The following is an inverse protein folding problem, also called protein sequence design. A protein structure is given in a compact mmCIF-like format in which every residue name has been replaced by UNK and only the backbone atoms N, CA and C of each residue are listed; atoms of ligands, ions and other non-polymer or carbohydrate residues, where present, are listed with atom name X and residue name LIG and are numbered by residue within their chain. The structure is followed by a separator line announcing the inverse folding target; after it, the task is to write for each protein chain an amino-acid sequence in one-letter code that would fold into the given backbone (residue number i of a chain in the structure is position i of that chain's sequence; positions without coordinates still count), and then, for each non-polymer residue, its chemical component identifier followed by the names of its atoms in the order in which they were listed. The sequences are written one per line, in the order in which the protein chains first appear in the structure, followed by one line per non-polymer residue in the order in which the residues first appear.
data_IF_296732343736
#
_entry.id   IF_296732343736
#
_cell.length_a   1.000
_cell.length_b   1.000
_cell.length_c   1.000
_cell.angle_alpha   90.00
_cell.angle_beta   90.00
_cell.angle_gamma   90.00
#
_symmetry.space_group_name_H-M   'P 1'
#
loop_
_entity.id
_entity.type
_entity.pdbx_description
1 polymer ?
#
# COMPACT_ATOMS: atom_id res chain seq x y z
N UNK A 1 63.11 2.49 13.21
CA UNK A 1 62.35 1.91 12.48
C UNK A 1 60.92 0.82 12.76
N UNK A 2 61.46 -0.15 13.41
CA UNK A 2 60.03 -0.64 14.14
C UNK A 2 59.32 -0.18 14.67
N UNK A 3 59.45 0.85 15.77
CA UNK A 3 58.33 1.21 16.38
C UNK A 3 57.25 2.32 15.20
N UNK A 4 58.18 3.23 14.47
CA UNK A 4 58.00 3.84 13.52
C UNK A 4 56.41 3.13 12.16
N UNK A 5 56.74 1.56 12.23
CA UNK A 5 56.27 0.70 11.38
C UNK A 5 55.04 0.48 12.22
N UNK A 6 55.07 0.11 13.60
CA UNK A 6 53.30 -0.28 14.11
C UNK A 6 53.05 0.98 14.65
N UNK A 7 53.92 1.98 14.94
CA UNK A 7 52.57 3.66 15.14
C UNK A 7 51.67 3.72 13.62
N UNK A 8 52.23 3.76 12.32
CA UNK A 8 51.89 3.74 11.46
C UNK A 8 50.52 2.86 10.83
N UNK A 9 50.95 1.64 11.44
CA UNK A 9 50.10 0.40 11.37
C UNK A 9 48.93 -0.16 12.09
N UNK A 10 49.09 0.78 13.58
CA UNK A 10 48.02 1.00 14.20
C UNK A 10 47.03 2.18 13.94
N UNK A 11 47.81 3.48 13.10
CA UNK A 11 46.50 4.10 12.58
C UNK A 11 46.05 4.28 11.63
N UNK A 12 47.30 3.04 10.54
CA UNK A 12 46.26 2.69 9.67
C UNK A 12 45.13 1.23 9.85
N UNK A 13 45.17 0.50 10.86
CA UNK A 13 43.97 0.20 11.27
C UNK A 13 43.15 0.62 11.85
N UNK A 14 43.15 2.06 12.40
CA UNK A 14 42.15 2.83 13.75
C UNK A 14 41.35 4.05 11.89
N UNK A 15 41.91 3.64 11.15
CA UNK A 15 41.52 4.76 9.90
C UNK A 15 40.73 3.44 9.18
N UNK A 16 41.26 2.73 8.73
CA UNK A 16 40.61 1.67 8.18
C UNK A 16 39.41 0.59 8.66
N UNK A 17 39.68 0.10 9.47
CA UNK A 17 38.62 -0.76 9.98
C UNK A 17 37.39 -0.14 10.25
N UNK A 18 37.09 1.28 10.70
CA UNK A 18 35.69 1.98 10.69
C UNK A 18 35.60 2.48 9.68
N UNK A 19 36.32 2.73 8.31
CA UNK A 19 35.89 2.58 6.96
C UNK A 19 35.50 1.61 6.74
N UNK A 20 36.32 0.53 6.44
CA UNK A 20 35.72 -0.70 5.79
C UNK A 20 34.33 -1.21 6.78
N UNK A 21 34.05 -1.07 7.94
CA UNK A 21 32.90 -1.17 8.63
C UNK A 21 31.32 -1.01 7.98
N UNK A 22 32.39 0.67 7.75
CA UNK A 22 31.18 1.99 7.56
C UNK A 22 30.85 1.58 5.82
N UNK A 23 31.78 1.14 4.99
CA UNK A 23 31.97 0.68 3.73
C UNK A 23 30.50 -1.13 3.62
N UNK A 24 31.03 -2.02 4.86
CA UNK A 24 29.92 -2.64 4.71
C UNK A 24 28.92 -2.47 5.09
N UNK A 25 28.85 -1.97 6.19
CA UNK A 25 27.28 -1.45 6.44
C UNK A 25 26.62 -1.06 5.45
N UNK A 26 27.21 0.56 4.64
CA UNK A 26 26.81 0.36 3.21
C UNK A 26 26.06 -0.28 2.23
N UNK A 27 27.41 -1.45 2.23
CA UNK A 27 27.26 -1.82 1.09
C UNK A 27 25.54 -3.37 1.56
N UNK A 28 25.58 -3.80 2.98
CA UNK A 28 24.33 -4.32 3.67
C UNK A 28 23.18 -3.43 3.16
N UNK A 29 22.93 -2.51 3.15
CA UNK A 29 21.91 -1.38 3.62
C UNK A 29 21.27 -1.19 2.05
N UNK A 30 22.17 -1.16 1.22
CA UNK A 30 22.33 -1.30 -0.24
C UNK A 30 21.65 -2.34 -1.04
N UNK A 31 22.40 -3.57 -0.67
CA UNK A 31 21.82 -4.78 -0.82
C UNK A 31 20.44 -5.34 -0.39
N UNK A 32 20.16 -4.74 0.97
CA UNK A 32 18.42 -4.81 1.02
C UNK A 32 17.70 -3.93 0.43
N UNK A 33 17.62 -2.99 -0.41
CA UNK A 33 16.96 -2.09 -1.54
C UNK A 33 16.31 -2.80 -2.16
N UNK A 34 15.03 -2.88 -2.51
CA UNK A 34 14.21 -3.12 -4.23
C UNK A 34 15.15 -2.88 -4.93
N UNK A 35 15.42 -3.85 -6.14
CA UNK A 35 16.27 -3.19 -7.53
C UNK A 35 14.91 -2.45 -8.29
N UNK A 36 15.59 -1.78 -9.09
CA UNK A 36 14.60 -1.28 -9.92
C UNK A 36 14.26 -1.59 -11.05
N UNK A 37 13.03 -1.34 -10.83
CA UNK A 37 11.85 -2.13 -11.89
C UNK A 37 12.59 -2.21 -13.56
N UNK A 38 13.47 -1.36 -14.02
CA UNK A 38 13.51 -1.26 -15.47
C UNK A 38 14.49 0.62 -15.67
N UNK A 39 15.31 0.69 -16.79
CA UNK A 39 15.81 1.51 -16.84
C UNK A 39 14.74 3.00 -17.70
N UNK A 40 13.42 2.37 -17.73
CA UNK A 40 12.22 2.87 -18.53
C UNK A 40 11.28 2.14 -18.33
N UNK A 41 9.93 3.13 -17.63
CA UNK A 41 9.04 2.65 -16.49
C UNK A 41 7.80 3.40 -17.79
N UNK A 42 6.84 2.84 -17.63
CA UNK A 42 4.93 3.62 -18.35
C UNK A 42 4.34 3.25 -17.12
N UNK A 43 3.29 4.68 -16.54
CA UNK A 43 3.03 4.18 -15.85
C UNK A 43 1.46 5.29 -16.28
N UNK A 44 0.41 5.08 -15.22
CA UNK A 44 -1.27 5.73 -16.16
C UNK A 44 -0.82 6.94 -16.79
N UNK A 45 -2.13 7.22 -17.39
CA UNK A 45 -1.93 8.93 -17.73
C UNK A 45 -0.76 8.87 -18.70
N UNK A 46 -0.27 8.17 -19.02
CA UNK A 46 1.02 8.68 -19.97
C UNK A 46 2.54 9.27 -19.42
N UNK A 47 2.36 8.90 -17.56
CA UNK A 47 3.88 9.02 -16.86
C UNK A 47 5.04 7.99 -18.09
N UNK A 48 5.83 8.99 -17.49
CA UNK A 48 6.48 7.95 -18.02
C UNK A 48 8.10 8.52 -17.08
N UNK A 49 8.89 7.00 -16.02
CA UNK A 49 10.19 6.90 -15.45
C UNK A 49 11.18 6.50 -16.32
N UNK A 50 12.26 7.97 -15.72
CA UNK A 50 13.44 7.28 -16.49
C UNK A 50 14.60 7.14 -15.25
N UNK A 51 15.20 6.19 -15.62
CA UNK A 51 16.79 6.30 -14.60
C UNK A 51 17.30 6.96 -15.27
N UNK A 52 17.74 7.29 -14.22
CA UNK A 52 19.01 8.42 -14.53
C UNK A 52 20.33 8.10 -13.29
N UNK A 53 20.70 7.78 -13.54
CA UNK A 53 22.20 7.73 -12.11
C UNK A 53 21.71 6.78 -11.26
N UNK A 54 20.57 5.92 -10.88
CA UNK A 54 20.12 4.94 -10.03
C UNK A 54 18.83 5.50 -9.28
N UNK A 55 18.74 6.83 -9.81
CA UNK A 55 17.37 7.83 -9.27
C UNK A 55 15.98 7.30 -10.87
N UNK A 56 14.89 7.68 -10.50
CA UNK A 56 13.68 8.07 -11.58
C UNK A 56 13.70 9.92 -11.48
N UNK A 57 13.72 9.96 -12.66
CA UNK A 57 12.70 10.92 -12.86
C UNK A 57 11.61 10.87 -13.49
N UNK A 58 10.70 10.92 -12.73
CA UNK A 58 9.52 11.48 -13.59
C UNK A 58 8.84 12.37 -14.47
N UNK A 59 8.63 11.96 -15.95
CA UNK A 59 8.19 12.89 -16.65
C UNK A 59 6.58 12.97 -16.83
N UNK A 60 5.90 13.87 -16.13
CA UNK A 60 4.24 14.36 -16.45
C UNK A 60 3.84 15.02 -17.66
N UNK A 61 3.01 14.34 -18.82
CA UNK A 61 2.74 14.85 -19.68
C UNK A 61 1.93 16.17 -19.62
N UNK A 62 2.16 17.14 -19.93
CA UNK A 62 1.39 18.41 -20.20
C UNK A 62 0.67 19.06 -21.66
N UNK A 63 -0.28 20.08 -21.47
CA UNK A 63 -0.83 20.40 -23.61
C UNK A 63 0.18 20.44 -24.24
N UNK A 64 1.27 21.23 -24.25
CA UNK A 64 2.48 21.78 -24.72
C UNK A 64 3.94 21.22 -24.46
N UNK A 65 3.95 20.44 -23.40
CA UNK A 65 5.20 19.81 -23.14
C UNK A 65 5.43 19.09 -21.70
N UNK A 66 6.24 19.01 -20.89
CA UNK A 66 6.11 17.90 -19.98
C UNK A 66 6.42 18.85 -18.43
N UNK A 67 6.25 18.66 -17.18
CA UNK A 67 6.98 18.48 -15.91
C UNK A 67 7.40 17.13 -15.50
N UNK A 68 8.59 17.58 -14.77
CA UNK A 68 9.51 16.49 -14.29
C UNK A 68 9.61 16.46 -12.85
N UNK A 69 9.56 15.64 -12.33
CA UNK A 69 9.83 15.51 -10.60
C UNK A 69 10.87 14.72 -10.44
N UNK A 70 11.82 15.31 -9.95
CA UNK A 70 13.40 15.21 -9.42
C UNK A 70 14.13 15.59 -10.93
N UNK A 71 14.87 15.25 -10.50
CA UNK A 71 16.29 15.94 -12.13
C UNK A 71 17.41 14.50 -11.84
N UNK A 72 17.02 13.75 -11.06
CA UNK A 72 18.37 12.55 -10.89
C UNK A 72 19.96 12.92 -10.77
N UNK A 73 20.53 11.64 -10.87
CA UNK A 73 21.97 11.88 -10.75
C UNK A 73 22.67 12.37 -11.60
N UNK A 74 22.79 11.80 -12.94
CA UNK A 74 23.34 12.46 -13.77
C UNK A 74 22.98 13.35 -14.45
N UNK A 75 23.78 14.65 -14.14
CA UNK A 75 24.26 16.46 -14.16
C UNK A 75 23.80 16.63 -15.84
N UNK A 76 24.43 15.01 -16.89
CA UNK A 76 23.67 15.74 -18.35
C UNK A 76 22.62 15.12 -18.76
N UNK A 77 21.37 14.29 -17.69
CA UNK A 77 20.34 14.36 -17.55
C UNK A 77 20.02 13.48 -19.05
N UNK A 78 21.36 12.17 -19.25
CA UNK A 78 20.77 12.18 -21.16
C UNK A 78 20.13 11.41 -21.47
N UNK A 79 19.47 10.13 -20.56
CA UNK A 79 18.41 9.56 -20.67
C UNK A 79 16.65 10.15 -20.64
N UNK A 80 16.77 11.56 -19.26
CA UNK A 80 15.50 11.97 -19.22
C UNK A 80 15.83 13.01 -20.64
N UNK A 81 16.78 13.75 -21.05
CA UNK A 81 16.60 14.45 -22.29
C UNK A 81 16.42 13.88 -23.86
N UNK A 82 16.83 12.65 -23.52
CA UNK A 82 16.36 11.55 -25.27
C UNK A 82 14.61 11.33 -24.92
N UNK A 83 14.39 11.41 -23.10
CA UNK A 83 13.12 10.97 -23.47
C UNK A 83 12.05 11.59 -23.39
N UNK A 84 12.40 12.88 -23.22
CA UNK A 84 11.49 14.17 -23.55
C UNK A 84 11.55 14.37 -24.79
N UNK A 85 12.35 13.80 -25.75
CA UNK A 85 12.66 14.01 -26.87
C UNK A 85 12.74 16.07 -27.47
N UNK A 86 12.97 16.97 -26.81
CA UNK A 86 12.90 18.12 -27.60
C UNK A 86 11.62 18.66 -26.67
N UNK A 87 10.93 17.97 -25.97
CA UNK A 87 9.46 18.64 -25.36
C UNK A 87 9.85 19.97 -24.54
N UNK A 88 9.08 21.05 -24.26
CA UNK A 88 9.66 21.60 -23.49
C UNK A 88 9.36 21.66 -21.73
N UNK A 89 10.27 22.24 -20.93
CA UNK A 89 10.28 21.64 -19.97
C UNK A 89 9.67 22.82 -19.28
N UNK A 90 8.56 22.69 -18.38
CA UNK A 90 7.67 23.92 -18.04
C UNK A 90 8.13 23.99 -16.83
N UNK A 91 8.47 23.22 -15.71
CA UNK A 91 8.95 22.53 -14.46
C UNK A 91 9.44 21.89 -13.78
N UNK A 92 10.23 21.76 -13.88
CA UNK A 92 10.74 20.67 -12.37
C UNK A 92 10.43 20.56 -10.78
N UNK A 93 9.83 20.12 -10.54
CA UNK A 93 9.05 19.80 -9.35
C UNK A 93 9.88 18.33 -7.81
N UNK A 94 10.80 19.06 -7.08
CA UNK A 94 11.61 17.74 -6.34
C UNK A 94 10.70 17.66 -5.45
N UNK A 95 11.06 16.35 -4.95
CA UNK A 95 10.72 15.22 -3.85
C UNK A 95 11.20 15.88 -2.45
N UNK A 96 12.36 16.20 -2.73
CA UNK A 96 13.66 16.14 -1.80
C UNK A 96 15.02 17.01 -2.33
N UNK A 97 16.02 17.44 -1.82
CA UNK A 97 16.48 18.44 -1.95
C UNK A 97 18.49 17.63 -1.77
N UNK A 98 17.99 16.03 -1.78
CA UNK A 98 19.53 14.88 -1.71
C UNK A 98 20.08 15.29 -3.06
N UNK A 99 21.46 15.05 -3.39
CA UNK A 99 22.62 15.07 -4.23
C UNK A 99 21.73 14.01 -5.48
N UNK A 100 21.46 12.98 -4.74
CA UNK A 100 20.98 12.19 -6.04
C UNK A 100 19.60 12.16 -6.83
N UNK A 101 19.07 13.46 -6.74
CA UNK A 101 17.40 13.77 -7.19
C UNK A 101 17.82 15.10 -7.91
N UNK A 102 19.07 15.82 -7.65
CA UNK A 102 18.90 17.14 -7.51
C UNK A 102 20.00 17.23 -9.08
N UNK A 103 21.17 16.53 -8.94
CA UNK A 103 22.40 16.54 -9.84
C UNK A 103 22.31 16.86 -11.55
N UNK A 104 20.91 16.66 -12.16
CA UNK A 104 20.86 17.14 -12.86
C UNK A 104 19.85 18.03 -13.42
N UNK A 105 19.80 19.00 -12.36
CA UNK A 105 19.28 20.44 -12.65
C UNK A 105 19.77 21.22 -13.20
N UNK A 106 21.86 20.91 -13.51
CA UNK A 106 22.36 21.63 -14.71
C UNK A 106 21.90 21.24 -15.77
N UNK A 107 21.72 20.22 -16.23
CA UNK A 107 21.02 19.93 -17.70
C UNK A 107 19.90 21.18 -18.30
N UNK A 108 19.17 21.55 -17.32
CA UNK A 108 17.92 22.09 -17.39
C UNK A 108 17.58 23.65 -16.98
N UNK A 109 19.01 25.16 -17.78
CA UNK A 109 19.24 26.35 -17.11
C UNK A 109 17.57 26.57 -17.79
N UNK A 110 17.52 27.60 -16.56
CA UNK A 110 15.96 28.81 -16.87
C UNK A 110 14.89 27.93 -16.83
N UNK A 111 14.87 26.51 -16.13
CA UNK A 111 13.50 26.43 -16.14
C UNK A 111 13.08 26.46 -14.62
N UNK A 112 11.87 27.02 -14.36
CA UNK A 112 11.15 26.95 -12.51
C UNK A 112 11.65 25.51 -12.31
N UNK A 113 12.35 25.70 -10.76
CA UNK A 113 12.17 24.53 -9.83
C UNK A 113 11.23 24.80 -8.50
N UNK A 114 10.64 24.08 -8.53
CA UNK A 114 10.01 23.73 -6.80
C UNK A 114 10.60 23.35 -6.03
N UNK A 115 10.46 23.31 -4.70
CA UNK A 115 11.33 22.51 -3.83
C UNK A 115 10.35 22.80 -2.55
N UNK A 116 9.93 21.82 -1.38
CA UNK A 116 9.25 22.60 0.00
C UNK A 116 10.05 23.16 0.86
N UNK A 117 9.60 23.74 1.29
CA UNK A 117 10.29 25.23 1.79
C UNK A 117 11.62 24.57 2.79
N UNK A 118 11.04 23.42 3.37
CA UNK A 118 12.62 22.76 4.61
C UNK A 118 13.70 22.64 3.96
N UNK A 119 13.55 22.34 2.20
CA UNK A 119 14.45 22.14 1.97
C UNK A 119 15.69 23.16 0.84
N UNK A 120 15.13 24.00 1.24
CA UNK A 120 15.79 25.56 0.37
C UNK A 120 16.90 25.42 0.88
N UNK A 121 17.14 25.45 1.77
CA UNK A 121 18.85 25.68 2.53
C UNK A 121 19.92 24.40 1.92
N UNK A 122 18.99 23.38 2.25
CA UNK A 122 19.65 22.22 1.47
C UNK A 122 20.29 22.03 0.12
N UNK A 123 18.89 22.34 -0.45
CA UNK A 123 19.68 22.82 -2.67
C UNK A 123 20.24 23.94 -2.73
N UNK A 124 20.21 24.85 -1.37
CA UNK A 124 21.30 25.47 -1.72
C UNK A 124 22.51 25.50 -1.21
N UNK A 125 23.04 24.20 -1.11
CA UNK A 125 24.76 24.16 -0.30
C UNK A 125 25.00 24.72 1.18
N UNK A 126 23.72 25.47 1.99
CA UNK A 126 23.35 26.11 3.24
C UNK A 126 23.80 25.16 4.29
N UNK A 127 22.79 24.06 3.77
CA UNK A 127 22.40 23.16 4.88
C UNK A 127 23.56 21.57 4.33
N UNK A 128 23.06 20.05 5.60
CA UNK A 128 23.65 19.49 5.16
C UNK A 128 22.49 17.90 5.40
N UNK A 129 22.27 16.75 5.26
CA UNK A 129 21.72 15.87 5.74
C UNK A 129 21.68 15.34 7.04
N UNK A 130 21.42 15.52 7.87
CA UNK A 130 21.20 14.62 9.62
C UNK A 130 21.45 13.34 9.37
N UNK A 131 20.57 12.24 8.54
CA UNK A 131 21.22 11.02 7.91
C UNK A 131 22.65 10.59 7.92
N UNK A 132 23.54 9.64 8.57
CA UNK A 132 24.57 9.86 8.87
C UNK A 132 25.19 9.41 7.36
N UNK A 133 24.27 7.95 7.03
CA UNK A 133 24.89 8.13 5.78
C UNK A 133 23.81 8.59 4.72
N UNK A 134 23.08 9.20 4.70
CA UNK A 134 23.04 10.40 3.53
C UNK A 134 23.92 11.45 3.88
N UNK A 135 24.60 11.88 4.36
CA UNK A 135 25.55 12.95 4.83
C UNK A 135 26.62 12.42 4.47
N UNK A 136 26.97 10.99 4.04
CA UNK A 136 28.50 10.21 3.97
C UNK A 136 28.20 10.16 2.21
N UNK A 137 26.67 10.25 1.60
CA UNK A 137 26.83 10.50 0.38
C UNK A 137 26.96 11.17 -0.10
N UNK A 138 26.43 12.66 0.60
CA UNK A 138 26.52 13.92 0.21
C UNK A 138 28.05 14.29 -0.22
N UNK A 139 28.99 13.76 0.54
CA UNK A 139 30.63 13.89 0.45
C UNK A 139 30.75 13.30 -1.19
N UNK A 140 30.43 12.82 -1.54
CA UNK A 140 30.78 11.62 -2.57
C UNK A 140 29.56 12.37 -4.12
N UNK A 141 29.08 13.57 -4.27
CA UNK A 141 27.88 13.65 -5.25
C UNK A 141 27.53 14.94 -4.77
N UNK A 142 28.80 15.71 -6.01
CA UNK A 142 28.86 17.33 -6.34
C UNK A 142 27.52 17.95 -6.14
N UNK A 143 27.37 18.66 -5.44
CA UNK A 143 26.02 19.77 -5.13
C UNK A 143 25.81 20.31 -6.37
N UNK A 144 24.76 20.94 -7.29
CA UNK A 144 24.73 21.60 -8.63
C UNK A 144 24.36 23.12 -8.02
N UNK A 145 24.72 23.87 -8.92
CA UNK A 145 24.45 25.73 -8.80
C UNK A 145 22.78 25.14 -8.11
N UNK A 146 22.48 26.55 -7.35
CA UNK A 146 21.43 26.51 -7.12
C UNK A 146 20.55 27.00 -8.07
N UNK A 147 19.32 27.02 -8.44
CA UNK A 147 18.60 26.83 -9.53
C UNK A 147 18.59 28.63 -9.26
N UNK A 148 18.34 29.45 -10.96
CA UNK A 148 17.81 30.49 -11.22
C UNK A 148 16.27 30.90 -11.25
N UNK A 149 15.47 29.97 -10.84
CA UNK A 149 14.28 30.49 -10.44
C UNK A 149 14.20 29.17 -9.51
N UNK A 150 13.61 29.85 -8.63
CA UNK A 150 13.89 28.58 -7.37
C UNK A 150 12.21 29.30 -6.34
N UNK A 151 11.39 27.93 -6.26
CA UNK A 151 10.09 28.56 -5.90
C UNK A 151 9.77 27.38 -4.73
N UNK A 152 9.73 27.80 -3.49
CA UNK A 152 9.72 26.82 -2.62
C UNK A 152 7.58 26.60 -2.02
N UNK A 153 7.92 25.55 -2.04
CA UNK A 153 6.31 24.81 -1.48
C UNK A 153 5.79 24.76 -0.54
N UNK A 154 4.68 24.66 -0.01
CA UNK A 154 3.57 24.59 1.26
C UNK A 154 2.50 23.32 1.23
N UNK A 155 1.94 22.62 2.13
CA UNK A 155 1.25 21.83 1.98
C UNK A 155 0.18 22.05 1.40
N UNK A 156 -0.83 21.03 0.63
CA UNK A 156 -1.91 20.90 -0.23
C UNK A 156 -1.58 22.12 -1.16
N UNK A 157 -0.75 23.15 -1.53
CA UNK A 157 -0.49 23.74 -2.39
C UNK A 157 -0.80 23.29 -3.83
N UNK A 158 -1.74 23.56 -4.41
CA UNK A 158 -1.87 23.20 -6.21
C UNK A 158 -0.85 24.19 -7.29
N UNK A 159 -0.28 23.43 -8.00
CA UNK A 159 0.36 24.23 -8.99
C UNK A 159 -0.41 24.24 -10.27
N UNK A 160 -1.25 24.87 -11.23
CA UNK A 160 -1.40 25.15 -12.47
C UNK A 160 -0.62 25.15 -13.45
N UNK A 161 0.00 24.24 -13.96
CA UNK A 161 1.41 23.69 -15.11
C UNK A 161 0.95 23.26 -16.63
N UNK A 162 0.65 24.70 -17.45
CA UNK A 162 0.47 24.54 -18.79
C UNK A 162 -0.58 23.30 -18.66
N UNK A 163 -1.94 23.61 -18.30
CA UNK A 163 -2.79 22.62 -18.45
C UNK A 163 -3.14 21.72 -17.17
N UNK A 164 -2.05 20.86 -17.04
CA UNK A 164 -1.81 20.28 -15.76
C UNK A 164 -1.86 20.79 -13.85
N UNK A 165 -2.61 20.06 -13.47
CA UNK A 165 -2.48 20.30 -12.13
C UNK A 165 -1.85 19.17 -11.09
N UNK A 166 -0.85 19.96 -10.73
CA UNK A 166 -0.23 18.97 -9.45
C UNK A 166 -0.76 19.33 -8.27
N UNK A 167 -0.87 18.29 -6.78
CA UNK A 167 -0.79 18.72 -5.58
C UNK A 167 0.71 18.75 -4.82
N UNK A 168 1.37 19.89 -3.92
CA UNK A 168 1.96 19.54 -3.01
C UNK A 168 1.64 18.72 -1.68
N UNK A 169 2.01 17.73 -1.40
CA UNK A 169 1.49 17.09 -0.04
C UNK A 169 2.89 17.11 0.93
N UNK A 170 2.72 17.90 2.14
CA UNK A 170 4.25 17.99 2.84
C UNK A 170 4.02 16.13 3.54
N UNK A 171 5.64 16.60 3.24
CA UNK A 171 6.07 14.64 3.65
C UNK A 171 7.46 15.14 4.42
N UNK A 172 7.36 15.43 5.46
CA UNK A 172 8.78 15.58 6.05
C UNK A 172 9.28 14.34 6.92
N UNK A 173 10.69 14.26 6.89
CA UNK A 173 11.18 13.00 7.57
C UNK A 173 12.14 12.39 7.22
N UNK A 174 12.29 11.68 6.03
CA UNK A 174 13.35 12.12 4.81
C UNK A 174 14.80 12.89 4.77
N UNK A 175 13.85 14.07 4.39
CA UNK A 175 14.30 15.50 4.67
C UNK A 175 12.86 16.12 5.28
N UNK A 176 13.55 17.23 5.94
CA UNK A 176 12.97 18.45 6.40
C UNK A 176 11.70 19.23 5.38
N UNK A 177 12.01 19.10 4.00
CA UNK A 177 11.01 19.37 3.34
C UNK A 177 10.86 18.66 2.13
N UNK A 178 10.97 17.73 2.51
CA UNK A 178 10.47 15.96 1.62
C UNK A 178 8.84 16.87 1.36
N UNK A 179 8.32 16.27 -0.28
CA UNK A 179 6.94 16.68 -0.85
C UNK A 179 7.02 14.89 -1.25
N UNK A 180 5.36 14.65 -1.40
CA UNK A 180 4.72 14.35 -2.28
C UNK A 180 3.93 14.69 -2.96
N UNK A 181 4.27 14.43 -4.44
CA UNK A 181 3.38 14.98 -5.53
C UNK A 181 2.15 14.50 -5.85
N UNK A 182 1.10 14.67 -5.67
CA UNK A 182 -0.45 14.31 -6.09
C UNK A 182 -0.33 15.05 -7.90
N UNK A 183 -0.41 14.11 -8.71
CA UNK A 183 -1.26 13.97 -10.11
C UNK A 183 -2.25 12.80 -10.56
N UNK A 184 -3.20 13.47 -11.27
CA UNK A 184 -4.29 12.68 -10.97
C UNK A 184 -4.42 11.47 -10.09
N UNK A 185 -4.53 10.31 -9.74
CA UNK A 185 -3.99 9.31 -9.07
C UNK A 185 -3.15 8.85 -8.79
N UNK A 186 -1.76 9.75 -8.88
CA UNK A 186 -0.30 8.86 -8.59
C UNK A 186 0.09 9.82 -7.41
N UNK A 187 0.47 9.19 -6.87
CA UNK A 187 1.62 9.79 -5.85
C UNK A 187 3.46 9.47 -5.95
N UNK A 188 3.83 10.72 -6.19
CA UNK A 188 5.17 10.76 -6.26
C UNK A 188 6.06 10.93 -5.59
N UNK A 189 6.47 9.72 -4.45
CA UNK A 189 7.07 9.54 -3.05
C UNK A 189 8.17 10.26 -3.03
N UNK A 190 9.11 10.11 -3.83
CA UNK A 190 10.91 10.43 -3.84
C UNK A 190 11.25 9.26 -3.33
N UNK A 191 11.96 9.73 -1.51
CA UNK A 191 12.28 8.68 -0.82
C UNK A 191 11.00 8.63 0.03
N UNK A 192 10.08 9.02 0.47
CA UNK A 192 9.23 8.69 1.48
C UNK A 192 8.72 7.38 1.70
N UNK A 193 8.46 6.98 0.14
CA UNK A 193 7.89 5.62 0.20
C UNK A 193 8.69 4.73 -0.97
N UNK A 194 9.41 3.54 -0.77
CA UNK A 194 10.13 2.71 -1.78
C UNK A 194 8.55 1.48 -2.37
N UNK A 195 8.41 2.07 -4.13
CA UNK A 195 7.54 1.58 -4.90
C UNK A 195 7.73 -0.09 -5.18
N UNK A 196 7.91 -0.73 -4.17
CA UNK A 196 7.71 -2.49 -4.12
C UNK A 196 6.66 -3.11 -4.18
N UNK A 197 6.71 -4.18 -4.09
CA UNK A 197 5.47 -5.39 -3.94
C UNK A 197 6.24 -5.82 -2.71
N UNK A 198 5.70 -5.94 -1.57
CA UNK A 198 5.10 -4.80 -0.96
C UNK A 198 5.53 -3.80 -0.88
N UNK A 199 4.59 -2.91 -0.42
CA UNK A 199 5.66 -1.25 -0.45
C UNK A 199 7.10 -1.31 0.90
N UNK A 200 7.61 -0.31 0.75
CA UNK A 200 8.90 -0.45 1.89
C UNK A 200 9.13 0.99 1.91
N UNK A 201 9.82 1.13 3.37
CA UNK A 201 10.07 2.44 4.10
C UNK A 201 11.83 2.75 3.56
N UNK A 202 12.87 3.58 3.54
CA UNK A 202 13.92 3.77 3.51
C UNK A 202 14.53 3.76 4.79
N UNK A 203 15.55 2.67 4.71
CA UNK A 203 16.39 2.25 6.19
C UNK A 203 16.62 3.57 7.14
N UNK A 204 16.22 3.34 7.99
CA UNK A 204 15.99 4.93 8.96
C UNK A 204 17.75 5.67 9.16
N UNK A 205 18.70 5.25 8.53
CA UNK A 205 20.11 5.44 8.07
C UNK A 205 20.26 6.65 7.40
N UNK A 206 19.05 6.72 5.92
CA UNK A 206 19.29 7.07 4.94
C UNK A 206 18.07 8.79 5.27
N UNK A 207 17.49 8.48 6.71
CA UNK A 207 16.25 9.60 7.00
C UNK A 207 17.03 10.24 8.22
N UNK A 208 16.22 11.75 7.41
CA UNK A 208 16.80 12.67 8.66
C UNK A 208 15.97 12.32 9.97
N UNK A 209 14.92 12.37 9.95
CA UNK A 209 13.66 11.92 11.58
C UNK A 209 13.20 10.69 10.48
N UNK A 210 13.17 9.51 10.99
CA UNK A 210 12.49 8.24 11.27
C UNK A 210 11.17 8.64 11.31
N UNK A 211 10.76 8.87 12.42
CA UNK A 211 9.64 9.04 13.32
C UNK A 211 8.96 10.03 12.51
N UNK A 212 9.06 10.95 12.29
CA UNK A 212 8.37 11.83 11.54
C UNK A 212 8.17 11.35 9.82
N UNK A 213 8.88 10.90 9.69
CA UNK A 213 8.90 10.41 7.81
C UNK A 213 7.53 8.97 8.68
N UNK A 214 7.15 8.36 9.33
CA UNK A 214 6.60 7.44 9.74
C UNK A 214 4.80 8.57 10.25
N UNK A 215 4.84 9.41 10.56
CA UNK A 215 3.82 10.36 10.27
C UNK A 215 2.93 11.01 8.90
N UNK A 216 4.09 11.48 8.51
CA UNK A 216 4.06 11.82 7.44
C UNK A 216 3.53 10.73 6.27
N UNK A 217 3.85 9.42 6.54
CA UNK A 217 3.24 8.57 6.11
C UNK A 217 1.71 7.95 6.37
N UNK A 218 1.44 8.40 7.21
CA UNK A 218 -0.13 8.33 8.00
C UNK A 218 -1.43 9.42 7.32
N UNK A 219 -0.32 11.04 7.24
CA UNK A 219 -1.02 12.03 6.82
C UNK A 219 -1.30 11.45 4.97
N UNK A 220 -0.51 10.81 4.29
CA UNK A 220 -1.10 10.24 3.17
C UNK A 220 -2.78 9.69 2.95
N UNK A 221 -3.15 8.87 3.57
CA UNK A 221 -4.24 7.94 4.17
C UNK A 221 -5.67 8.29 3.53
N UNK A 222 -6.10 9.65 3.84
CA UNK A 222 -6.85 10.14 3.04
C UNK A 222 -6.69 10.54 1.86
N UNK A 223 -5.77 11.09 1.31
CA UNK A 223 -5.53 11.59 -0.08
C UNK A 223 -6.23 10.16 -0.94
N UNK A 224 -6.55 10.81 -1.80
CA UNK A 224 -7.41 9.44 -2.96
C UNK A 224 -6.13 9.70 -4.13
N UNK A 225 -5.88 8.30 -4.59
CA UNK A 225 -4.35 7.66 -4.86
C UNK A 225 -4.88 6.21 -5.67
N UNK A 226 -4.10 5.80 -6.67
CA UNK A 226 -4.39 4.10 -7.02
C UNK A 226 -3.00 3.91 -7.42
N UNK A 227 -1.91 4.75 -7.36
CA UNK A 227 -0.47 4.10 -7.82
C UNK A 227 0.51 5.34 -6.75
N UNK A 228 1.48 4.71 -6.54
CA UNK A 228 2.54 5.30 -5.94
C UNK A 228 4.36 4.66 -6.86
N UNK A 229 4.65 6.14 -7.55
CA UNK A 229 5.74 6.03 -7.89
C UNK A 229 6.54 6.46 -7.30
N UNK A 230 8.00 6.16 -7.12
CA UNK A 230 9.23 6.36 -5.94
C UNK A 230 10.47 7.04 -6.82
N UNK A 231 11.39 7.24 -6.27
CA UNK A 231 12.35 7.51 -7.27
C UNK A 231 13.60 6.77 -7.42
N UNK A 232 13.25 5.43 -6.45
CA UNK A 232 14.75 3.87 -6.75
C UNK A 232 14.06 2.90 -7.36
N UNK A 233 12.59 2.60 -7.09
CA UNK A 233 12.42 1.26 -7.29
C UNK A 233 11.55 1.50 -8.47
N UNK A 234 10.68 2.31 -8.88
CA UNK A 234 9.48 2.42 -9.62
C UNK A 234 7.99 2.70 -9.28
N UNK A 235 7.46 1.97 -10.11
CA UNK A 235 5.81 2.53 -10.02
C UNK A 235 4.94 1.08 -8.92
N UNK A 236 4.02 0.78 -8.53
CA UNK A 236 3.53 0.29 -7.49
C UNK A 236 1.90 0.88 -7.93
N UNK A 237 1.01 -0.40 -8.33
CA UNK A 237 -0.47 0.15 -8.79
C UNK A 237 -1.16 -0.64 -6.78
N UNK A 238 -2.58 -0.35 -6.64
CA UNK A 238 -2.77 -0.77 -5.64
C UNK A 238 -2.55 -0.13 -4.25
N UNK A 239 -1.93 0.95 -4.81
CA UNK A 239 -0.45 1.88 -3.74
C UNK A 239 -1.29 1.89 -2.54
N UNK A 240 -2.52 3.17 -2.14
CA UNK A 240 -3.30 2.67 -1.16
C UNK A 240 -3.35 1.42 0.11
N UNK A 241 -3.70 0.31 -0.71
CA UNK A 241 -4.04 -0.75 0.18
C UNK A 241 -2.72 -0.83 0.97
N UNK A 242 -1.43 -1.18 0.10
CA UNK A 242 -0.01 -1.38 0.50
C UNK A 242 0.31 0.14 1.47
N UNK A 243 -0.33 1.03 1.28
CA UNK A 243 0.67 2.21 2.27
C UNK A 243 0.14 1.84 3.16
N UNK A 244 -1.60 1.44 3.74
CA UNK A 244 -2.40 1.01 4.72
C UNK A 244 -1.62 -0.25 5.28
N UNK A 245 -0.89 -1.01 4.43
CA UNK A 245 -0.27 -2.13 5.30
C UNK A 245 0.91 -1.74 5.68
N UNK A 246 1.79 -0.69 4.55
CA UNK A 246 3.42 -0.35 5.16
C UNK A 246 3.26 0.47 6.77
N UNK A 247 2.61 1.34 6.34
CA UNK A 247 2.12 2.69 7.73
C UNK A 247 1.83 1.51 8.95
N UNK A 248 1.32 0.33 9.02
CA UNK A 248 1.32 -0.83 9.60
C UNK A 248 1.23 -0.79 11.12
N UNK A 249 -0.03 -0.65 11.46
CA UNK A 249 -0.06 -1.15 12.63
C UNK A 249 0.09 -2.64 12.48
N UNK A 250 1.16 -3.39 12.56
CA UNK A 250 1.34 -4.60 13.20
C UNK A 250 2.79 -4.99 13.85
N UNK A 251 2.44 -5.75 14.82
CA UNK A 251 2.19 -6.29 16.48
C UNK A 251 3.14 -6.41 17.27
N UNK A 252 3.34 -5.52 18.70
CA UNK A 252 3.44 -5.78 19.38
C UNK A 252 2.24 -5.73 21.05
N UNK A 253 2.34 -6.39 21.17
CA UNK A 253 1.32 -6.67 23.00
C UNK A 253 1.23 -5.34 23.84
N UNK A 254 1.12 -4.18 23.73
CA UNK A 254 0.86 -3.80 24.58
C UNK A 254 -0.36 -2.79 24.89
N UNK A 255 -1.55 -3.15 25.67
CA UNK A 255 -2.50 -2.41 26.10
C UNK A 255 -3.17 -0.74 25.54
N UNK A 256 -3.54 -0.38 25.00
CA UNK A 256 -4.43 0.89 25.61
C UNK A 256 -6.21 0.91 25.11
N UNK A 257 -7.22 0.55 26.61
CA UNK A 257 -8.08 0.54 27.04
C UNK A 257 -8.54 1.74 26.43
N UNK A 258 -10.04 2.04 25.49
CA UNK A 258 -10.70 3.30 25.60
C UNK A 258 -11.95 2.65 25.40
N UNK A 259 -13.30 3.72 25.28
CA UNK A 259 -14.65 3.71 26.20
C UNK A 259 -15.93 3.23 25.28
N UNK A 260 -16.28 2.86 25.32
CA UNK A 260 -17.92 2.73 24.86
C UNK A 260 -19.03 4.05 24.75
N UNK A 261 -19.45 4.30 23.92
CA UNK A 261 -20.46 5.67 24.02
C UNK A 261 -21.06 5.68 25.20
N UNK A 262 -21.39 7.17 25.56
CA UNK A 262 -22.54 7.13 26.89
C UNK A 262 -23.83 7.18 26.51
N UNK A 263 -24.25 6.98 27.19
CA UNK A 263 -25.93 7.83 27.03
C UNK A 263 -26.16 9.12 26.52
N UNK A 264 -26.72 9.35 25.36
CA UNK A 264 -26.37 10.96 25.07
C UNK A 264 -26.09 11.97 24.39
N UNK A 265 -25.16 11.12 23.43
CA UNK A 265 -24.79 11.31 22.07
C UNK A 265 -25.85 11.01 21.07
N UNK A 266 -25.56 12.50 19.85
CA UNK A 266 -26.63 12.58 19.19
C UNK A 266 -27.09 11.35 18.25
N UNK A 267 -28.47 11.11 17.43
CA UNK A 267 -27.91 10.09 16.77
C UNK A 267 -27.63 10.99 15.36
N UNK A 268 -27.04 10.09 14.63
CA UNK A 268 -26.44 9.77 12.97
C UNK A 268 -28.15 9.57 12.04
N UNK A 269 -27.25 10.09 11.27
CA UNK A 269 -28.97 10.52 9.99
C UNK A 269 -29.56 8.57 9.56
N UNK A 270 -30.59 8.49 10.01
CA UNK A 270 -31.27 6.97 9.41
C UNK A 270 -31.43 7.15 8.16
N UNK A 271 -30.67 6.17 7.18
CA UNK A 271 -30.71 5.77 5.96
C UNK A 271 -30.84 4.24 5.70
N UNK A 272 -31.25 4.36 4.18
CA UNK A 272 -31.71 2.59 3.60
C UNK A 272 -30.44 2.66 2.95
N UNK A 273 -30.32 1.09 2.83
CA UNK A 273 -28.70 0.25 2.33
C UNK A 273 -29.60 -0.78 2.05
N UNK A 274 -29.22 -1.26 0.66
CA UNK A 274 -29.54 -2.36 -0.16
C UNK A 274 -27.82 -3.28 -0.56
N UNK A 275 -28.50 -4.60 0.18
CA UNK A 275 -26.96 -5.53 0.11
C UNK A 275 -27.13 -7.32 0.20
N UNK A 276 -26.45 -7.93 0.14
CA UNK A 276 -26.74 -9.41 0.74
C UNK A 276 -26.46 -8.99 2.37
N UNK A 277 -27.45 -9.80 2.94
CA UNK A 277 -26.67 -10.19 4.49
C UNK A 277 -26.04 -10.94 4.63
N UNK A 278 -24.76 -11.10 5.18
CA UNK A 278 -24.16 -12.32 5.49
C UNK A 278 -23.95 -12.22 6.86
N UNK A 279 -24.06 -13.14 7.78
CA UNK A 279 -23.62 -13.88 9.28
C UNK A 279 -22.16 -14.22 9.11
N UNK A 280 -21.24 -13.35 9.34
CA UNK A 280 -19.99 -13.87 9.23
C UNK A 280 -19.55 -14.51 10.39
N UNK A 281 -18.60 -15.87 10.10
CA UNK A 281 -18.70 -16.59 11.18
C UNK A 281 -18.09 -16.03 12.47
N UNK A 282 -17.90 -16.53 13.84
CA UNK A 282 -17.48 -16.21 14.78
C UNK A 282 -15.81 -16.11 15.17
N UNK A 283 -15.72 -14.70 15.24
CA UNK A 283 -14.15 -14.38 15.51
C UNK A 283 -13.32 -15.20 16.68
N UNK A 284 -12.43 -14.45 16.99
CA UNK A 284 -11.00 -15.35 18.24
C UNK A 284 -12.39 -14.61 19.81
N UNK A 285 -12.66 -13.59 19.59
CA UNK A 285 -13.33 -12.93 20.78
C UNK A 285 -14.71 -13.58 20.56
N UNK A 286 -15.13 -14.46 20.08
CA UNK A 286 -16.53 -15.51 19.96
C UNK A 286 -17.56 -14.39 19.40
N UNK A 287 -17.74 -13.02 18.60
CA UNK A 287 -18.28 -12.02 18.32
C UNK A 287 -18.48 -12.63 16.81
N UNK A 288 -19.71 -12.85 16.71
CA UNK A 288 -20.53 -13.27 14.75
C UNK A 288 -21.30 -12.26 14.17
N UNK A 289 -20.37 -11.21 13.68
CA UNK A 289 -21.37 -9.66 13.43
C UNK A 289 -22.07 -10.58 12.17
N UNK A 290 -23.19 -9.88 12.23
CA UNK A 290 -24.36 -9.42 10.94
C UNK A 290 -23.65 -8.72 10.54
N UNK A 291 -23.60 -8.74 9.15
CA UNK A 291 -22.97 -7.64 8.00
C UNK A 291 -23.51 -7.75 6.53
N UNK A 292 -24.02 -6.26 6.32
CA UNK A 292 -24.58 -6.25 4.65
C UNK A 292 -23.46 -6.10 3.81
N UNK A 293 -23.28 -6.98 2.18
CA UNK A 293 -22.46 -6.64 1.52
C UNK A 293 -23.10 -5.80 0.19
N UNK A 294 -22.62 -4.85 -0.01
CA UNK A 294 -23.32 -4.02 -1.38
C UNK A 294 -22.71 -4.18 -1.97
N UNK A 295 -23.05 -3.77 -3.36
CA UNK A 295 -22.91 -4.24 -4.56
C UNK A 295 -21.16 -3.71 -5.04
N UNK A 296 -20.92 -2.79 -4.36
CA UNK A 296 -19.50 -2.29 -4.96
C UNK A 296 -18.39 -3.18 -3.86
N UNK A 297 -19.06 -3.91 -3.18
CA UNK A 297 -17.85 -4.53 -2.35
C UNK A 297 -18.16 -4.17 -1.09
N UNK A 298 -18.44 -3.22 -0.40
CA UNK A 298 -18.33 -2.68 1.15
C UNK A 298 -19.07 -3.40 1.65
N UNK A 299 -18.20 -3.50 3.36
CA UNK A 299 -18.70 -4.69 4.55
C UNK A 299 -19.18 -3.78 5.20
N UNK A 300 -20.52 -3.51 5.50
CA UNK A 300 -21.28 -2.85 6.44
C UNK A 300 -21.66 -3.66 8.04
N UNK A 301 -21.54 -3.09 8.80
CA UNK A 301 -21.94 -3.63 10.30
C UNK A 301 -23.32 -3.58 10.82
N UNK A 302 -24.04 -4.51 10.96
CA UNK A 302 -25.52 -4.56 11.24
C UNK A 302 -25.58 -4.90 12.44
N UNK A 303 -24.89 -5.50 13.15
CA UNK A 303 -25.42 -6.37 14.97
C UNK A 303 -24.12 -7.00 14.91
N UNK A 304 -23.59 -7.07 16.14
CA UNK A 304 -22.57 -7.51 16.65
C UNK A 304 -22.45 -9.23 17.08
N UNK A 305 -23.52 -9.57 17.20
CA UNK A 305 -24.23 -11.07 17.69
C UNK A 305 -25.25 -11.04 16.43
N UNK A 306 -25.76 -12.86 16.41
CA UNK A 306 -26.56 -13.03 15.35
C UNK A 306 -28.02 -12.99 16.38
N UNK A 307 -28.72 -12.41 15.31
CA UNK A 307 -30.20 -11.93 15.92
C UNK A 307 -30.83 -13.50 15.27
N UNK A 308 -31.69 -14.25 15.46
CA UNK A 308 -32.23 -15.58 15.53
C UNK A 308 -33.01 -15.47 14.39
N UNK A 309 -33.97 -14.50 14.45
CA UNK A 309 -34.40 -13.81 13.18
C UNK A 309 -34.10 -13.71 11.86
N UNK A 310 -33.05 -13.28 11.86
CA UNK A 310 -31.95 -12.87 11.11
C UNK A 310 -31.41 -13.97 9.65
N UNK A 311 -31.06 -15.02 10.62
CA UNK A 311 -30.76 -16.64 10.60
C UNK A 311 -31.47 -17.24 9.00
N UNK A 312 -32.54 -16.79 8.76
CA UNK A 312 -33.13 -17.21 7.24
C UNK A 312 -32.61 -16.04 6.05
N UNK A 313 -32.09 -15.15 6.67
CA UNK A 313 -31.59 -14.26 5.67
C UNK A 313 -29.97 -14.23 4.64
N UNK A 314 -29.23 -15.40 5.23
CA UNK A 314 -27.93 -15.61 5.04
C UNK A 314 -28.18 -16.04 3.35
N UNK A 315 -27.04 -15.09 2.40
CA UNK A 315 -26.71 -14.82 1.38
C UNK A 315 -28.21 -13.86 1.02
N UNK A 316 -29.13 -13.90 1.40
CA UNK A 316 -30.26 -13.03 0.70
C UNK A 316 -29.92 -11.53 0.34
N UNK A 317 -30.38 -11.08 -0.56
CA UNK A 317 -30.76 -9.42 -0.77
C UNK A 317 -31.59 -9.21 0.12
N UNK A 318 -31.39 -8.15 0.84
CA UNK A 318 -32.26 -7.19 2.16
C UNK A 318 -31.77 -5.83 1.52
N UNK A 319 -32.96 -5.44 2.21
CA UNK A 319 -33.11 -3.94 2.68
C UNK A 319 -32.88 -3.23 3.70
N UNK A 320 -31.77 -3.27 4.33
CA UNK A 320 -31.65 -2.66 5.61
C UNK A 320 -31.80 -1.21 5.85
N UNK A 321 -32.14 -0.81 6.57
CA UNK A 321 -32.95 0.71 7.38
C UNK A 321 -32.57 0.72 8.68
N UNK A 322 -31.60 2.02 9.31
CA UNK A 322 -31.21 2.37 10.25
C UNK A 322 -30.10 3.10 10.44
N UNK A 323 -29.95 3.70 11.59
CA UNK A 323 -29.46 4.79 11.27
C UNK A 323 -27.73 4.45 11.53
N UNK A 324 -27.20 5.49 10.50
CA UNK A 324 -25.44 5.28 10.25
C UNK A 324 -24.67 5.45 11.94
N UNK A 325 -23.77 4.73 11.90
CA UNK A 325 -23.02 4.73 12.67
C UNK A 325 -21.53 4.29 12.27
N UNK A 326 -20.34 5.35 13.41
CA UNK A 326 -19.08 4.29 12.82
C UNK A 326 -18.81 3.35 14.07
N UNK A 327 -18.88 1.79 13.62
CA UNK A 327 -18.90 1.10 14.58
C UNK A 327 -17.03 1.08 15.30
N UNK A 328 -16.24 1.32 16.36
CA UNK A 328 -15.18 0.78 16.97
C UNK A 328 -15.11 -0.76 17.26
N UNK A 329 -14.38 -1.46 16.96
CA UNK A 329 -14.59 -2.88 17.50
C UNK A 329 -12.84 -3.35 17.04
N UNK A 330 -12.89 -4.30 18.45
CA UNK A 330 -11.82 -4.61 19.09
C UNK A 330 -11.03 -5.54 17.97
N UNK A 331 -9.24 -6.10 17.91
CA UNK A 331 -8.60 -6.16 16.74
C UNK A 331 -8.82 -7.07 15.76
N UNK A 332 -9.92 -7.64 15.68
CA UNK A 332 -10.39 -8.53 14.40
C UNK A 332 -10.49 -8.32 13.58
N UNK A 333 -11.49 -7.44 13.40
CA UNK A 333 -12.07 -6.40 12.36
C UNK A 333 -11.69 -4.55 12.89
N UNK A 334 -11.14 -4.00 11.72
CA UNK A 334 -10.80 -2.62 11.52
C UNK A 334 -11.84 -2.20 11.84
N UNK A 335 -12.23 -0.62 12.22
CA UNK A 335 -13.51 0.19 12.62
C UNK A 335 -13.75 0.10 10.75
N UNK A 336 -15.40 0.00 11.23
CA UNK A 336 -16.08 0.25 9.72
C UNK A 336 -17.66 1.17 9.68
N UNK A 337 -18.06 1.10 8.69
CA UNK A 337 -19.54 1.05 8.76
C UNK A 337 -20.49 0.90 9.31
N UNK A 338 -21.34 1.47 9.56
CA UNK A 338 -22.89 -0.18 9.90
C UNK A 338 -24.12 0.97 10.08
N UNK A 339 -25.21 0.27 10.13
CA UNK A 339 -26.12 1.03 10.84
C UNK A 339 -26.41 0.00 11.92
N UNK A 340 -27.21 0.91 13.26
CA UNK A 340 -27.95 0.56 13.68
C UNK A 340 -29.43 0.22 14.07
N UNK A 341 -29.66 -0.88 13.46
CA UNK A 341 -30.89 -1.67 12.40
C UNK A 341 -31.84 -1.37 12.78
N UNK A 342 -33.03 -0.93 12.44
CA UNK A 342 -34.22 0.05 12.41
C UNK A 342 -35.27 -0.96 12.27
N UNK A 343 -34.74 -1.93 10.85
CA UNK A 343 -35.90 -2.52 9.81
C UNK A 343 -34.75 -3.68 9.08
N UNK A 344 -35.12 -4.56 8.51
CA UNK A 344 -34.36 -5.43 7.90
C UNK A 344 -35.21 -5.96 7.14
N UNK A 345 -35.38 -6.06 5.92
CA UNK A 345 -36.28 -6.41 5.13
C UNK A 345 -35.94 -7.08 3.80
N UNK A 346 -36.56 -8.27 3.12
CA UNK A 346 -36.38 -8.82 2.30
C UNK A 346 -36.19 -8.27 1.05
N UNK A 347 -35.74 -7.83 -0.14
CA UNK A 347 -35.76 -7.39 -1.39
C UNK A 347 -36.43 -8.29 -1.90
N UNK A 348 -37.74 -7.98 -2.70
CA UNK A 348 -38.25 -9.12 -3.22
C UNK A 348 -38.20 -9.00 -4.60
N UNK A 349 -37.59 -10.51 -4.86
CA UNK A 349 -37.55 -10.34 -6.36
C UNK A 349 -36.05 -10.49 -7.08
N UNK A 350 -35.27 -11.94 -6.01
CA UNK A 350 -34.83 -12.68 -6.99
C UNK A 350 -32.99 -12.95 -5.82
N UNK A 351 -33.29 -14.16 -4.65
CA UNK A 351 -32.18 -14.69 -4.54
C UNK A 351 -30.89 -14.59 -5.36
N UNK A 352 -29.90 -14.86 -5.19
CA UNK A 352 -28.54 -14.47 -6.18
C UNK A 352 -29.04 -15.72 -6.85
N UNK A 353 -28.80 -15.92 -8.62
CA UNK A 353 -28.84 -17.16 -8.75
C UNK A 353 -27.66 -17.85 -8.90
N UNK A 354 -27.95 -18.82 -7.83
CA UNK A 354 -26.63 -20.15 -7.60
C UNK A 354 -26.48 -21.11 -8.69
N UNK A 355 -27.43 -20.90 -9.82
CA UNK A 355 -27.31 -21.48 -11.29
C UNK A 355 -26.52 -20.94 -12.16
N UNK A 356 -25.28 -21.15 -12.31
CA UNK A 356 -24.33 -20.38 -13.50
C UNK A 356 -23.12 -20.06 -12.61
N UNK A 357 -22.83 -20.03 -11.66
CA UNK A 357 -21.27 -20.10 -11.04
C UNK A 357 -20.61 -21.23 -11.47
N UNK A 358 -19.41 -20.50 -11.77
CA UNK A 358 -18.25 -21.54 -12.49
C UNK A 358 -18.15 -22.58 -11.63
N UNK A 359 -17.81 -23.44 -12.02
CA UNK A 359 -17.20 -25.36 -11.61
C UNK A 359 -15.96 -24.59 -11.57
N UNK A 360 -15.47 -24.74 -10.63
CA UNK A 360 -13.35 -24.38 -10.53
C UNK A 360 -12.96 -25.44 -9.96
N UNK A 361 -12.40 -26.45 -10.81
CA UNK A 361 -11.70 -27.33 -10.80
C UNK A 361 -10.30 -27.98 -10.52
N UNK A 362 -9.73 -26.72 -10.97
CA UNK A 362 -8.29 -26.78 -11.14
C UNK A 362 -7.46 -25.75 -10.53
N UNK A 363 -6.24 -25.27 -10.17
CA UNK A 363 -5.77 -24.09 -9.28
C UNK A 363 -5.76 -23.18 -10.54
N UNK A 364 -5.01 -23.52 -12.24
CA UNK A 364 -5.93 -22.72 -13.00
C UNK A 364 -6.96 -21.60 -13.55
N UNK A 365 -8.12 -22.30 -13.35
CA UNK A 365 -9.40 -22.16 -12.93
C UNK A 365 -9.62 -20.81 -12.10
N UNK A 366 -9.42 -21.55 -10.97
CA UNK A 366 -8.83 -20.50 -9.40
C UNK A 366 -8.67 -19.27 -9.94
N UNK A 367 -7.26 -19.22 -10.54
CA UNK A 367 -6.34 -18.01 -10.92
C UNK A 367 -7.68 -17.13 -11.80
N UNK A 368 -8.12 -17.96 -12.71
CA UNK A 368 -8.81 -16.98 -13.70
C UNK A 368 -10.05 -16.12 -12.83
N UNK A 369 -10.21 -16.76 -11.88
CA UNK A 369 -11.78 -16.37 -11.21
C UNK A 369 -11.40 -15.70 -9.52
N UNK A 370 -9.94 -14.92 -9.49
CA UNK A 370 -9.57 -14.49 -8.24
C UNK A 370 -10.38 -13.18 -8.04
N UNK A 371 -10.77 -13.11 -6.59
CA UNK A 371 -12.01 -12.63 -6.08
C UNK A 371 -13.62 -12.32 -6.61
N UNK A 372 -13.39 -13.59 -6.99
CA UNK A 372 -14.92 -14.11 -7.96
C UNK A 372 -15.48 -15.36 -6.58
N UNK A 373 -17.16 -16.09 -6.96
CA UNK A 373 -17.52 -16.59 -6.19
C UNK A 373 -17.78 -17.91 -7.07
N UNK A 374 -17.53 -19.14 -6.72
CA UNK A 374 -17.17 -20.58 -7.45
C UNK A 374 -18.11 -21.64 -6.46
N UNK A 375 -18.06 -22.59 -7.68
CA UNK A 375 -17.91 -24.12 -7.34
C UNK A 375 -16.59 -24.60 -7.24
N UNK A 376 -16.25 -24.71 -5.57
CA UNK A 376 -15.09 -25.60 -5.94
C UNK A 376 -15.11 -27.04 -5.09
N UNK A 377 -14.66 -27.78 -6.51
CA UNK A 377 -14.30 -29.50 -5.85
C UNK A 377 -13.00 -29.61 -5.39
N UNK A 378 -12.74 -30.40 -4.50
CA UNK A 378 -12.00 -31.03 -4.07
C UNK A 378 -11.61 -32.14 -2.55
N UNK A 379 -10.49 -32.44 -2.52
CA UNK A 379 -10.30 -33.86 -1.26
C UNK A 379 -9.73 -32.25 0.25
N UNK A 380 -10.80 -32.55 0.92
CA UNK A 380 -10.08 -31.79 2.16
C UNK A 380 -8.75 -32.37 2.85
N UNK A 381 -7.67 -32.55 2.73
CA UNK A 381 -6.33 -33.07 3.36
C UNK A 381 -6.11 -33.15 4.53
N UNK A 382 -6.19 -31.60 5.24
CA UNK A 382 -6.33 -31.33 6.45
C UNK A 382 -6.82 -29.84 7.03
N UNK A 383 -7.68 -30.36 8.16
CA UNK A 383 -8.41 -28.75 8.76
C UNK A 383 -8.02 -28.33 9.77
N UNK A 384 -7.32 -27.91 10.50
CA UNK A 384 -6.97 -27.58 11.93
C UNK A 384 -7.55 -26.32 11.89
N UNK A 385 -8.28 -26.73 13.64
CA UNK A 385 -9.33 -25.72 14.19
C UNK A 385 -8.30 -24.25 14.15
N UNK A 386 -8.41 -23.60 14.30
CA UNK A 386 -7.80 -22.26 14.39
C UNK A 386 -7.35 -22.13 16.11
N UNK A 387 -8.19 -22.05 17.04
CA UNK A 387 -8.24 -22.10 18.12
C UNK A 387 -9.08 -23.61 18.95
N UNK A 388 -8.52 -23.78 19.92
CA UNK A 388 -9.42 -25.03 20.64
C UNK A 388 -10.58 -24.21 21.03
N UNK A 389 -12.00 -25.22 20.20
CA UNK A 389 -13.56 -24.72 20.43
C UNK A 389 -13.97 -23.93 19.42
N UNK A 390 -13.07 -23.43 18.40
CA UNK A 390 -13.33 -22.63 17.20
C UNK A 390 -14.17 -23.67 16.62
N UNK A 391 -15.07 -22.98 15.78
CA UNK A 391 -16.05 -23.56 14.37
C UNK A 391 -15.24 -23.84 12.98
N UNK A 392 -14.20 -22.95 12.88
CA UNK A 392 -13.49 -23.28 11.64
C UNK A 392 -11.90 -23.51 11.88
N UNK A 393 -11.62 -23.50 10.63
CA UNK A 393 -10.21 -24.42 10.46
C UNK A 393 -9.61 -23.91 9.26
N UNK A 394 -8.10 -23.51 9.42
CA UNK A 394 -7.28 -23.27 8.00
C UNK A 394 -6.34 -24.85 7.87
N UNK A 395 -6.46 -24.80 6.57
CA UNK A 395 -5.64 -26.44 6.23
C UNK A 395 -5.74 -26.46 4.54
N UNK A 396 -5.63 -27.27 4.36
CA UNK A 396 -5.32 -27.51 2.43
C UNK A 396 -6.62 -28.73 1.96
N UNK A 397 -7.14 -27.82 0.21
CA UNK A 397 -7.98 -28.35 -0.46
C UNK A 397 -6.66 -29.18 -1.18
N UNK A 398 -6.99 -30.47 -1.64
CA UNK A 398 -6.64 -31.14 -2.95
C UNK A 398 -7.51 -31.14 -3.95
N UNK A 399 -7.14 -30.16 -5.16
CA UNK A 399 -8.48 -30.22 -6.40
C UNK A 399 -7.81 -31.32 -7.19
N UNK A 400 -9.38 -31.59 -8.31
CA UNK A 400 -9.64 -32.70 -9.10
C UNK A 400 -8.01 -32.67 -10.10
N UNK A 401 -6.88 -31.69 -10.27
CA UNK A 401 -5.88 -31.58 -10.89
C UNK A 401 -4.96 -32.11 -10.09
N UNK A 402 -4.72 -32.33 -8.75
CA UNK A 402 -4.09 -32.89 -7.86
C UNK A 402 -2.95 -32.01 -6.95
N UNK A 403 -3.11 -30.37 -7.82
CA UNK A 403 -2.64 -29.46 -6.90
C UNK A 403 -3.24 -29.20 -5.71
N UNK A 404 -2.46 -28.69 -4.40
CA UNK A 404 -2.98 -27.59 -3.33
C UNK A 404 -3.26 -26.43 -3.29
N UNK A 405 -4.06 -26.39 -2.78
CA UNK A 405 -4.97 -24.87 -2.45
C UNK A 405 -4.86 -24.71 -0.83
N UNK A 406 -4.16 -23.81 -0.33
CA UNK A 406 -5.07 -22.84 0.76
C UNK A 406 -6.16 -22.94 1.55
N UNK A 407 -7.02 -23.09 2.30
CA UNK A 407 -7.95 -23.33 2.50
C UNK A 407 -8.73 -22.49 3.96
N UNK A 408 -9.71 -21.62 4.09
CA UNK A 408 -10.71 -21.13 5.15
C UNK A 408 -11.80 -21.62 5.23
N UNK A 409 -12.23 -22.86 6.14
CA UNK A 409 -13.38 -23.40 6.11
C UNK A 409 -14.23 -24.23 7.76
N UNK A 410 -15.06 -24.00 7.76
CA UNK A 410 -15.72 -24.52 8.74
C UNK A 410 -15.94 -25.84 8.88
N UNK A 411 -15.12 -26.00 10.80
CA UNK A 411 -14.94 -27.43 11.20
C UNK A 411 -16.45 -28.23 11.08
N UNK A 412 -16.01 -29.99 10.12
CA UNK A 412 -17.05 -30.49 10.07
C UNK A 412 -16.97 -31.01 8.57
N UNK A 413 -16.45 -30.38 7.68
CA UNK A 413 -15.96 -30.64 6.61
C UNK A 413 -15.67 -32.09 6.75
N UNK A 414 -15.87 -32.84 5.61
CA UNK A 414 -15.28 -34.18 5.52
C UNK A 414 -13.73 -34.60 5.13
N UNK A 415 -13.23 -34.42 6.00
CA UNK A 415 -11.70 -34.91 5.57
C UNK A 415 -11.43 -36.23 5.23
N UNK A 416 -10.92 -36.54 3.85
CA UNK A 416 -9.99 -37.29 3.16
C UNK A 416 -11.04 -37.61 2.23
N UNK A 417 -12.53 -37.05 1.90
CA UNK A 417 -13.19 -37.51 0.97
C UNK A 417 -13.42 -35.82 -0.15
N UNK A 418 -13.77 -36.31 -1.49
CA UNK A 418 -13.85 -35.17 -2.73
C UNK A 418 -15.49 -34.55 -2.18
N UNK A 419 -15.45 -33.42 -1.92
CA UNK A 419 -16.40 -32.62 -1.43
C UNK A 419 -16.41 -31.42 -2.50
N UNK A 420 -17.71 -30.71 -2.90
CA UNK A 420 -18.17 -29.60 -3.52
C UNK A 420 -18.37 -28.82 -2.17
N UNK A 421 -17.80 -27.52 -2.35
CA UNK A 421 -17.54 -26.11 -1.46
C UNK A 421 -18.29 -24.80 -2.29
N UNK A 422 -18.86 -24.13 -1.70
CA UNK A 422 -18.97 -22.67 -2.29
C UNK A 422 -18.34 -21.80 -1.72
N UNK A 423 -17.36 -21.18 -2.39
CA UNK A 423 -16.07 -20.36 -1.85
C UNK A 423 -15.64 -19.34 -3.01
N UNK A 424 -15.25 -18.09 -2.27
CA UNK A 424 -14.40 -16.98 -3.03
C UNK A 424 -12.94 -17.63 -3.01
N UNK A 425 -12.61 -17.50 -4.45
CA UNK A 425 -10.84 -17.51 -4.75
C UNK A 425 -10.26 -16.33 -4.17
N UNK A 426 -9.15 -16.03 -3.23
CA UNK A 426 -8.56 -14.56 -2.85
C UNK A 426 -7.19 -15.40 -2.69
N UNK A 427 -6.25 -13.60 -3.32
CA UNK A 427 -4.83 -14.27 -3.14
C UNK A 427 -4.21 -13.99 -2.04
N UNK A 428 -3.43 -14.79 -1.29
CA UNK A 428 -2.79 -15.19 0.04
C UNK A 428 -1.06 -15.15 -0.66
N UNK A 429 -0.70 -14.70 1.12
CA UNK A 429 0.88 -15.31 0.97
C UNK A 429 1.35 -16.35 0.29
N UNK A 430 1.60 -16.92 -0.55
CA UNK A 430 2.19 -18.30 -0.62
C UNK A 430 1.03 -18.78 -2.08
N UNK A 431 0.24 -18.05 -2.40
CA UNK A 431 -0.56 -18.53 -3.59
C UNK A 431 -2.46 -18.35 -3.49
N UNK A 432 -3.28 -18.84 -4.01
CA UNK A 432 -4.44 -18.88 -3.87
C UNK A 432 -5.13 -19.40 -2.57
N UNK A 433 -6.19 -19.10 -2.08
CA UNK A 433 -6.53 -19.30 -1.01
C UNK A 433 -8.22 -19.49 -0.83
N UNK A 434 -9.06 -20.06 -0.69
CA UNK A 434 -10.05 -20.19 -1.16
C UNK A 434 -10.81 -19.69 0.64
N UNK A 435 -12.14 -18.91 0.33
CA UNK A 435 -13.08 -18.49 1.95
C UNK A 435 -13.49 -19.41 1.77
N UNK A 436 -14.36 -20.39 2.49
CA UNK A 436 -15.22 -21.61 1.69
C UNK A 436 -16.41 -20.87 2.67
N UNK A 437 -17.74 -20.78 2.50
CA UNK A 437 -19.00 -20.38 2.90
C UNK A 437 -19.61 -21.78 3.66
N UNK A 438 -20.00 -22.74 2.43
CA UNK A 438 -20.50 -23.93 2.90
C UNK A 438 -19.98 -25.22 1.97
N UNK A 439 -20.53 -26.39 2.42
CA UNK A 439 -21.03 -27.59 1.93
C UNK A 439 -21.94 -27.67 0.93
N UNK A 440 -21.54 -27.56 -0.75
CA UNK A 440 -22.60 -27.84 -1.51
C UNK A 440 -22.68 -29.58 -1.57
N UNK A 441 -24.15 -29.77 -1.07
CA UNK A 441 -24.37 -31.59 -1.60
C UNK A 441 -24.47 -32.01 -3.30
N UNK A 442 -23.64 -33.02 -3.71
CA UNK A 442 -24.09 -33.70 -4.68
C UNK A 442 -25.14 -33.90 -5.68
N UNK A 443 -26.38 -33.69 -4.86
CA UNK A 443 -27.57 -34.18 -5.58
C UNK A 443 -28.73 -32.67 -5.09
N UNK A 444 -28.72 -31.99 -4.38
CA UNK A 444 -29.27 -30.61 -4.14
C UNK A 444 -29.04 -29.30 -4.60
N UNK A 445 -29.45 -28.52 -4.91
CA UNK A 445 -29.16 -26.98 -5.69
C UNK A 445 -28.82 -26.50 -4.15
N UNK A 446 -27.73 -25.87 -4.27
CA UNK A 446 -27.10 -25.14 -3.33
C UNK A 446 -28.23 -24.10 -2.70
N UNK A 447 -28.78 -23.77 -1.88
CA UNK A 447 -29.62 -23.39 -1.48
C UNK A 447 -29.52 -22.08 -1.15
#
# INVERSE_FOLDING_TARGET
MLRLRYVLSTLAVLILAPLLVGMTAAAWVMWDLPPAQGERIRGPHELVGVQSGGAYVWIVPTQGGVVLIDAGLDPQAAAVRREIDGRPVHAILLTHAHGEQIAGLTAFPGVPVYVGEGDEALLRGQAAPRGWLARWFSLLIDQPPAPEILHTVVDRQQLEIDGTTLQALSAPGHTAGSVVWLWEDVLMTGGAVLASAPLRVLPPALSDDPEQAGESLKALLPVDFDWIADAQTGIVDNARSELHRLVGRRPQPAELSLRAPAPGDAPGPTIEQEGVFVQAPPGIDGTAPELLLLDDGQEWLLADQPDPAHAQLQGRRVVARGEARVYEREPSYPAGLGLRLESLQLADGVAPNLEGLPELRSLEALGAHVRQWGKITGTVAQLEPLALGSTHGEGQMILEDGESVLLSAPLGIPLGSSTTVLARVVEAPGGLRLIVSRLCDRQAPCP
#
